data_IF_866142874862
#
_entry.id   IF_866142874862
#
_cell.length_a   1.000
_cell.length_b   1.000
_cell.length_c   1.000
_cell.angle_alpha   90.00
_cell.angle_beta   90.00
_cell.angle_gamma   90.00
#
_symmetry.space_group_name_H-M   'P 1'
#
loop_
_entity.id
_entity.type
_entity.pdbx_description
1 polymer ?
#
# COMPACT_ATOMS: atom_id res chain seq x y z
N UNK A 1 3.44 -26.06 -1.67
CA UNK A 1 1.77 -26.17 -1.66
C UNK A 1 1.12 -25.50 -2.01
N UNK A 2 0.08 -25.23 -2.71
CA UNK A 2 -1.14 -23.85 -2.57
C UNK A 2 -1.34 -23.60 -1.44
N UNK A 3 -1.58 -24.56 -0.19
CA UNK A 3 -1.89 -24.41 1.49
C UNK A 3 -0.93 -23.48 1.91
N UNK A 4 0.46 -24.05 2.09
CA UNK A 4 1.34 -23.61 2.09
C UNK A 4 1.51 -21.72 2.20
N UNK A 5 1.46 -21.45 0.44
CA UNK A 5 1.31 -20.27 -0.08
C UNK A 5 -0.14 -19.51 0.52
N UNK A 6 -1.11 -20.04 0.57
CA UNK A 6 -1.82 -19.82 1.36
C UNK A 6 -2.28 -19.13 2.74
N UNK A 7 -0.92 -20.17 3.55
CA UNK A 7 -0.99 -20.07 5.23
C UNK A 7 0.24 -18.37 5.00
N UNK A 8 0.72 -18.65 4.59
CA UNK A 8 1.76 -17.42 4.14
C UNK A 8 1.53 -16.68 4.15
N UNK A 9 0.08 -16.33 2.97
CA UNK A 9 -0.71 -15.08 2.87
C UNK A 9 -1.11 -14.33 3.64
N UNK A 10 -1.71 -15.21 4.08
CA UNK A 10 -2.81 -14.96 5.76
C UNK A 10 -2.12 -14.39 6.98
N UNK A 11 -0.43 -15.20 6.74
CA UNK A 11 0.30 -14.41 8.30
C UNK A 11 0.57 -13.50 7.78
N UNK A 12 0.66 -12.76 6.84
CA UNK A 12 1.05 -11.35 6.47
C UNK A 12 -0.07 -10.42 6.50
N UNK A 13 -1.48 -10.68 6.35
CA UNK A 13 -2.74 -10.18 6.68
C UNK A 13 -2.61 -10.06 7.92
N UNK A 14 -2.64 -11.09 8.99
CA UNK A 14 -2.45 -10.96 10.73
C UNK A 14 -1.77 -10.10 10.95
N UNK A 15 -0.52 -9.29 10.29
CA UNK A 15 0.32 -8.60 10.64
C UNK A 15 -0.01 -7.35 10.33
N UNK A 16 -0.80 -7.09 10.23
CA UNK A 16 -1.58 -5.07 9.65
C UNK A 16 -2.43 -5.22 11.13
N UNK A 17 -1.89 -3.81 11.67
CA UNK A 17 -2.04 -3.53 13.06
C UNK A 17 -3.68 -2.69 12.89
N UNK A 18 -4.84 -2.92 12.50
CA UNK A 18 -6.22 -2.39 11.76
C UNK A 18 -6.37 -2.30 12.93
N UNK A 19 -5.93 -1.95 14.21
CA UNK A 19 -6.90 -1.08 15.27
C UNK A 19 -5.59 0.03 15.38
N UNK A 20 -4.56 0.10 15.48
CA UNK A 20 -4.04 1.37 14.98
C UNK A 20 -4.57 2.07 13.94
N UNK A 21 -4.43 1.43 12.28
CA UNK A 21 -5.39 1.88 11.48
C UNK A 21 -6.77 2.60 11.66
N UNK A 22 -7.24 1.92 12.37
CA UNK A 22 -9.06 2.05 12.54
C UNK A 22 -8.87 3.83 13.70
N UNK A 23 -7.96 3.90 14.45
CA UNK A 23 -7.62 4.69 15.35
C UNK A 23 -6.62 6.20 14.45
N UNK A 24 -6.47 5.83 13.82
CA UNK A 24 -5.83 6.83 12.91
C UNK A 24 -6.53 7.87 11.82
N UNK A 25 -7.69 6.43 10.99
CA UNK A 25 -8.74 6.83 10.33
C UNK A 25 -9.95 7.95 11.09
N UNK A 26 -10.29 7.49 12.78
CA UNK A 26 -11.06 8.43 13.35
C UNK A 26 -10.58 9.76 13.36
N UNK A 27 -9.64 9.96 13.79
CA UNK A 27 -8.38 10.97 13.88
C UNK A 27 -8.89 11.89 12.90
N UNK A 28 -8.13 11.40 11.71
CA UNK A 28 -8.58 12.05 10.44
C UNK A 28 -9.57 12.27 9.81
N UNK A 29 -11.05 11.94 9.86
CA UNK A 29 -12.02 12.00 10.19
C UNK A 29 -12.92 13.48 11.04
N UNK A 30 -12.00 13.19 12.50
CA UNK A 30 -12.64 14.06 13.80
C UNK A 30 -11.95 15.95 12.84
N UNK A 31 -11.11 15.50 12.25
CA UNK A 31 -9.94 16.79 11.69
C UNK A 31 -10.98 17.61 10.49
N UNK A 32 -11.35 16.42 9.62
CA UNK A 32 -12.15 16.34 8.49
C UNK A 32 -13.51 16.92 8.92
N UNK A 33 -14.26 16.76 10.55
CA UNK A 33 -15.34 17.38 11.01
C UNK A 33 -15.07 19.15 11.22
N UNK A 34 -14.07 19.54 11.56
CA UNK A 34 -13.62 21.01 11.47
C UNK A 34 -13.57 21.79 10.07
N UNK A 35 -13.53 21.05 8.62
CA UNK A 35 -13.50 21.94 7.95
C UNK A 35 -15.11 22.61 7.36
N UNK A 36 -14.89 23.89 7.25
CA UNK A 36 -16.33 24.12 6.79
C UNK A 36 -16.95 23.44 5.41
N UNK A 37 -17.95 23.37 5.67
CA UNK A 37 -18.69 22.57 4.29
C UNK A 37 -19.54 23.44 3.60
N UNK A 38 -18.82 23.39 2.25
CA UNK A 38 -19.68 24.84 1.10
C UNK A 38 -20.86 24.04 0.61
N UNK A 39 -21.89 25.03 0.41
CA UNK A 39 -23.24 24.03 -0.46
C UNK A 39 -22.69 23.83 -1.99
N UNK A 40 -23.16 23.06 -2.30
CA UNK A 40 -22.65 22.92 -3.73
C UNK A 40 -23.35 23.80 -4.62
N UNK A 41 -24.03 25.10 -4.24
CA UNK A 41 -24.10 26.23 -5.31
C UNK A 41 -22.63 27.01 -5.25
N UNK A 42 -22.06 26.81 -3.67
CA UNK A 42 -20.83 27.69 -3.63
C UNK A 42 -19.79 27.28 -4.12
N UNK A 43 -19.75 25.84 -3.97
CA UNK A 43 -18.87 25.00 -5.15
C UNK A 43 -18.98 25.08 -6.24
N UNK A 44 -19.91 24.58 -6.83
CA UNK A 44 -20.19 25.44 -8.29
C UNK A 44 -19.91 26.93 -8.39
N UNK A 45 -19.44 28.06 -8.10
CA UNK A 45 -19.22 28.95 -8.19
C UNK A 45 -17.63 29.09 -7.76
N UNK A 46 -16.67 28.25 -7.08
CA UNK A 46 -15.75 28.58 -6.94
C UNK A 46 -14.94 28.02 -9.00
N UNK A 47 -15.45 27.23 -9.23
CA UNK A 47 -15.39 27.10 -10.72
C UNK A 47 -14.83 28.44 -11.59
N UNK A 48 -15.69 29.08 -11.46
CA UNK A 48 -15.79 29.89 -12.05
C UNK A 48 -14.42 30.92 -11.85
N UNK A 49 -14.37 31.11 -10.86
CA UNK A 49 -13.05 31.75 -10.26
C UNK A 49 -11.48 31.34 -10.77
N UNK A 50 -11.96 30.09 -10.40
CA UNK A 50 -10.51 29.04 -11.21
C UNK A 50 -10.45 29.02 -12.42
N UNK A 51 -11.76 29.41 -13.09
CA UNK A 51 -11.20 29.07 -15.14
C UNK A 51 -10.87 30.69 -14.99
N UNK A 52 -11.64 31.67 -14.66
CA UNK A 52 -11.31 32.92 -14.98
C UNK A 52 -10.37 33.90 -14.12
N UNK A 53 -10.17 33.81 -13.10
CA UNK A 53 -9.03 34.22 -12.69
C UNK A 53 -7.84 33.61 -12.16
N UNK A 54 -7.98 32.40 -12.50
CA UNK A 54 -6.76 31.25 -11.76
C UNK A 54 -6.61 30.98 -10.36
N UNK A 55 -7.63 31.60 -9.23
CA UNK A 55 -7.67 32.02 -7.88
C UNK A 55 -7.62 30.39 -6.99
N UNK A 56 -6.15 30.39 -6.55
CA UNK A 56 -5.64 29.58 -5.87
C UNK A 56 -6.71 28.87 -4.91
N UNK A 57 -6.75 30.15 -4.11
CA UNK A 57 -8.04 29.74 -3.03
C UNK A 57 -9.15 28.90 -2.92
N UNK A 58 -9.44 29.23 -4.49
CA UNK A 58 -10.79 29.05 -4.43
C UNK A 58 -10.05 27.12 -4.91
N UNK A 59 -9.31 27.37 -5.75
CA UNK A 59 -8.97 25.43 -5.92
C UNK A 59 -8.48 24.80 -5.08
N UNK A 60 -8.13 25.77 -4.11
CA UNK A 60 -8.03 24.42 -2.60
C UNK A 60 -9.33 24.96 -1.74
N UNK A 61 -10.33 24.94 -1.93
CA UNK A 61 -11.49 25.05 -1.37
C UNK A 61 -12.34 24.04 -1.94
N UNK A 62 -12.22 24.08 -3.00
CA UNK A 62 -12.67 22.96 -3.94
C UNK A 62 -12.14 21.59 -3.96
N UNK A 63 -11.17 21.43 -3.80
CA UNK A 63 -10.21 20.37 -3.44
C UNK A 63 -10.34 19.59 -2.03
N UNK A 64 -10.62 20.72 -0.52
CA UNK A 64 -10.92 20.32 0.45
C UNK A 64 -12.26 19.47 0.71
N UNK A 65 -13.28 20.37 -0.27
CA UNK A 65 -14.35 19.76 -0.25
C UNK A 65 -14.61 18.22 -0.55
N UNK A 66 -13.75 17.97 -1.68
CA UNK A 66 -13.77 16.55 -2.02
C UNK A 66 -13.15 15.26 -0.79
N UNK A 67 -12.63 15.81 0.08
CA UNK A 67 -11.66 14.90 1.10
C UNK A 67 -12.49 14.39 1.96
N UNK A 68 -13.69 14.57 2.30
CA UNK A 68 -14.87 13.87 3.35
C UNK A 68 -15.29 12.83 1.91
N UNK A 69 -15.87 13.13 0.78
CA UNK A 69 -16.39 12.53 -0.37
C UNK A 69 -15.50 10.91 -0.41
N UNK A 70 -13.72 11.61 -0.98
CA UNK A 70 -13.17 10.48 -1.06
C UNK A 70 -13.31 8.91 0.55
N UNK A 71 -13.43 9.56 1.68
CA UNK A 71 -13.60 8.72 2.91
C UNK A 71 -15.09 7.64 2.65
N UNK A 72 -15.86 8.65 2.23
CA UNK A 72 -17.03 7.73 1.48
C UNK A 72 -17.28 6.55 0.80
N UNK A 73 -15.87 6.92 -0.45
CA UNK A 73 -15.67 5.95 -1.78
C UNK A 73 -15.13 5.29 -1.34
N UNK A 74 -14.27 5.08 -0.34
CA UNK A 74 -13.00 4.26 0.10
C UNK A 74 -13.44 2.59 1.00
N UNK A 75 -14.99 3.47 1.66
CA UNK A 75 -15.61 2.40 2.47
C UNK A 75 -15.93 1.18 1.60
N UNK A 76 -16.12 0.80 0.74
CA UNK A 76 -16.05 -0.66 0.14
C UNK A 76 -15.06 -1.00 -0.20
N UNK A 77 -14.10 -0.80 0.09
CA UNK A 77 -12.84 -1.08 -0.36
C UNK A 77 -12.00 -1.56 1.28
N UNK A 78 -12.54 -1.10 2.12
CA UNK A 78 -11.68 -1.04 3.38
C UNK A 78 -12.05 -2.95 3.92
N UNK A 79 -10.97 -3.75 4.19
CA UNK A 79 -10.89 -5.18 4.49
C UNK A 79 -9.99 -6.11 3.81
N UNK A 80 -9.76 -5.42 2.42
CA UNK A 80 -9.18 -5.87 1.03
C UNK A 80 -7.94 -6.20 1.14
N UNK A 81 -7.46 -6.22 2.56
CA UNK A 81 -5.77 -6.34 2.78
C UNK A 81 -5.03 -5.23 2.50
N UNK A 82 -5.47 -4.30 2.46
CA UNK A 82 -5.00 -2.79 2.80
C UNK A 82 -5.58 -1.91 3.61
N UNK A 83 -4.93 -1.06 4.33
CA UNK A 83 -5.05 -0.53 5.36
C UNK A 83 -5.74 1.01 5.01
N UNK A 84 -7.21 1.32 5.68
CA UNK A 84 -7.76 2.03 5.84
C UNK A 84 -6.67 3.90 5.29
N UNK A 85 -6.51 4.15 6.07
CA UNK A 85 -5.58 5.46 6.27
C UNK A 85 -4.31 5.33 4.62
N UNK A 86 -4.38 3.97 4.28
CA UNK A 86 -3.48 3.55 2.89
C UNK A 86 -4.66 3.95 1.92
N UNK A 87 -5.62 3.57 1.69
CA UNK A 87 -6.92 3.94 1.06
C UNK A 87 -7.18 5.43 1.04
N UNK A 88 -7.55 6.07 2.13
CA UNK A 88 -7.44 6.82 2.25
C UNK A 88 -6.70 8.02 1.38
N UNK A 89 -5.40 7.57 1.34
CA UNK A 89 -3.91 8.68 0.74
C UNK A 89 -3.66 8.19 -0.28
N UNK A 90 -4.49 6.94 -0.93
CA UNK A 90 -4.33 7.18 -2.35
C UNK A 90 -5.46 7.38 -3.30
N UNK A 91 -6.82 7.67 -2.23
CA UNK A 91 -7.84 8.19 -3.15
C UNK A 91 -7.91 9.73 -2.67
N UNK A 92 -6.98 10.27 -1.73
CA UNK A 92 -7.03 11.97 -1.93
C UNK A 92 -5.94 12.21 -3.19
N UNK A 93 -4.72 11.51 -2.84
CA UNK A 93 -3.67 11.65 -4.04
C UNK A 93 -4.05 11.34 -5.48
N UNK A 94 -4.97 10.82 -5.94
CA UNK A 94 -5.96 10.44 -7.58
C UNK A 94 -6.55 12.07 -7.68
N UNK A 95 -7.33 12.23 -6.42
CA UNK A 95 -8.32 13.72 -6.10
C UNK A 95 -7.75 14.92 -6.21
N UNK A 96 -6.71 14.51 -5.70
CA UNK A 96 -5.82 16.13 -5.60
C UNK A 96 -5.14 16.39 -6.64
N UNK A 97 -4.78 14.93 -7.81
CA UNK A 97 -4.22 15.07 -9.05
C UNK A 97 -4.74 15.86 -9.82
N UNK A 98 -5.96 15.08 -10.01
CA UNK A 98 -6.97 15.75 -11.15
C UNK A 98 -7.46 17.03 -10.77
N UNK A 99 -7.49 17.59 -9.64
CA UNK A 99 -8.36 19.02 -9.18
C UNK A 99 -7.50 19.82 -9.67
N UNK A 100 -6.43 19.44 -8.82
CA UNK A 100 -5.27 20.24 -8.53
C UNK A 100 -4.47 20.66 -9.70
N UNK A 101 -4.12 19.75 -10.88
CA UNK A 101 -3.97 19.85 -12.17
C UNK A 101 -5.10 20.33 -13.35
N UNK A 102 -6.14 20.76 -13.06
CA UNK A 102 -7.09 21.17 -13.13
C UNK A 102 -7.85 20.42 -14.45
N UNK A 103 -7.50 18.88 -14.87
CA UNK A 103 -7.98 17.80 -15.81
C UNK A 103 -9.29 18.42 -16.44
N UNK A 104 -9.72 18.48 -15.53
CA UNK A 104 -11.31 18.64 -15.76
C UNK A 104 -12.06 20.31 -16.79
N UNK A 105 -10.66 21.28 -16.53
CA UNK A 105 -10.92 22.49 -17.34
C UNK A 105 -10.88 22.42 -18.68
N UNK A 106 -10.65 21.16 -19.28
CA UNK A 106 -9.66 20.79 -20.50
C UNK A 106 -10.84 20.69 -20.99
N UNK A 107 -11.95 19.68 -20.30
CA UNK A 107 -13.51 20.31 -21.17
C UNK A 107 -13.83 21.17 -21.87
N UNK A 108 -13.99 21.49 -23.12
CA UNK A 108 -14.53 22.77 -23.94
C UNK A 108 -15.95 22.92 -23.79
N UNK A 109 -16.97 21.53 -23.24
CA UNK A 109 -18.41 22.28 -23.34
C UNK A 109 -18.02 22.31 -21.66
N UNK A 110 -17.64 22.08 -20.65
CA UNK A 110 -17.98 22.83 -19.51
C UNK A 110 -17.08 23.97 -19.16
N UNK A 111 -15.85 24.07 -19.77
CA UNK A 111 -15.83 25.58 -19.93
C UNK A 111 -16.28 26.53 -20.71
N UNK A 112 -17.02 26.23 -21.37
CA UNK A 112 -17.82 27.26 -21.50
C UNK A 112 -19.43 27.60 -20.91
N UNK A 113 -19.75 26.64 -20.83
CA UNK A 113 -21.16 26.60 -19.25
C UNK A 113 -20.59 27.57 -18.01
N UNK A 114 -18.96 27.10 -17.40
CA UNK A 114 -18.64 28.03 -16.71
C UNK A 114 -18.49 29.24 -16.92
N UNK A 115 -18.18 29.65 -18.44
CA UNK A 115 -17.83 31.15 -18.26
C UNK A 115 -18.95 31.75 -18.53
N UNK A 116 -19.93 31.23 -18.86
CA UNK A 116 -21.59 31.65 -19.20
C UNK A 116 -22.17 31.98 -18.13
N UNK A 117 -21.48 31.11 -16.64
CA UNK A 117 -21.89 31.41 -15.08
C UNK A 117 -23.42 31.01 -15.14
N UNK A 118 -24.43 30.36 -15.70
CA UNK A 118 -25.15 29.64 -15.18
C UNK A 118 -25.32 28.72 -14.22
N UNK A 119 -26.08 29.42 -13.14
CA UNK A 119 -26.07 28.31 -11.63
C UNK A 119 -26.53 26.90 -12.32
N UNK A 120 -27.17 26.52 -12.87
CA UNK A 120 -28.00 24.88 -13.38
C UNK A 120 -26.90 24.23 -14.11
N UNK A 121 -26.05 25.29 -14.76
CA UNK A 121 -24.92 24.52 -15.81
C UNK A 121 -23.44 23.94 -15.13
N UNK A 122 -23.37 25.24 -13.90
CA UNK A 122 -22.34 24.92 -12.79
C UNK A 122 -22.42 24.08 -12.26
N UNK A 123 -23.71 23.39 -11.75
CA UNK A 123 -23.72 22.13 -10.71
C UNK A 123 -23.66 21.34 -11.46
N UNK A 124 -24.30 21.04 -12.96
CA UNK A 124 -23.79 20.38 -13.94
C UNK A 124 -22.55 19.67 -14.18
N UNK A 125 -22.00 20.90 -14.36
CA UNK A 125 -20.63 20.98 -14.21
C UNK A 125 -19.89 20.15 -13.01
N UNK A 126 -19.95 20.64 -12.03
CA UNK A 126 -19.78 20.52 -10.40
C UNK A 126 -19.92 18.82 -10.21
N UNK A 127 -21.33 17.95 -10.76
CA UNK A 127 -21.43 16.81 -10.37
C UNK A 127 -20.81 15.77 -11.74
N UNK A 128 -20.45 16.28 -12.91
CA UNK A 128 -19.61 15.93 -13.67
C UNK A 128 -18.26 15.72 -13.27
N UNK A 129 -17.50 16.86 -12.55
CA UNK A 129 -16.28 16.63 -12.08
C UNK A 129 -15.98 15.64 -10.95
N UNK A 130 -17.51 15.40 -10.05
CA UNK A 130 -17.28 14.63 -9.05
C UNK A 130 -17.13 13.38 -9.70
N UNK A 131 -18.13 12.91 -10.71
CA UNK A 131 -18.06 11.62 -11.02
C UNK A 131 -16.91 10.96 -11.61
N UNK A 132 -16.04 12.09 -12.78
CA UNK A 132 -14.95 11.78 -13.22
C UNK A 132 -13.54 11.44 -11.50
N UNK A 133 -14.19 12.44 -10.59
CA UNK A 133 -12.58 12.38 -9.80
C UNK A 133 -13.43 10.90 -9.09
N UNK A 134 -14.34 10.73 -8.78
CA UNK A 134 -14.84 9.29 -7.80
C UNK A 134 -14.05 8.20 -8.98
N UNK A 135 -14.93 8.16 -10.34
CA UNK A 135 -14.67 7.17 -11.28
C UNK A 135 -12.83 6.71 -10.90
N UNK A 136 -12.00 8.02 -10.79
CA UNK A 136 -10.28 7.93 -10.82
C UNK A 136 -10.15 7.29 -9.47
N UNK A 137 -10.59 7.86 -8.67
CA UNK A 137 -10.63 7.56 -6.71
C UNK A 137 -10.63 5.75 -6.90
N UNK A 138 -11.87 5.45 -7.02
CA UNK A 138 -12.41 4.02 -7.36
C UNK A 138 -11.08 3.39 -8.11
N UNK A 139 -11.03 3.48 -9.41
CA UNK A 139 -9.58 2.81 -10.26
C UNK A 139 -8.41 2.97 -9.49
N UNK A 140 -7.89 4.05 -9.52
CA UNK A 140 -6.67 4.45 -7.85
C UNK A 140 -6.45 3.30 -6.94
N UNK A 141 -7.76 2.93 -5.98
CA UNK A 141 -8.49 1.81 -4.92
C UNK A 141 -8.02 0.05 -5.51
N UNK A 142 -8.75 0.23 -6.45
CA UNK A 142 -8.64 -1.37 -7.26
C UNK A 142 -7.35 -1.68 -7.70
N UNK A 143 -6.76 -0.81 -7.79
CA UNK A 143 -5.19 -1.12 -8.46
C UNK A 143 -3.82 -1.35 -7.16
N UNK A 144 -4.08 -0.83 -6.25
CA UNK A 144 -3.71 -0.43 -5.38
C UNK A 144 -4.40 -1.88 -4.48
N UNK A 145 -5.48 -2.49 -4.18
CA UNK A 145 -5.42 -3.32 -3.89
C UNK A 145 -5.35 -4.60 -4.67
N UNK A 146 -4.94 -4.77 -6.11
CA UNK A 146 -4.75 -5.90 -6.70
C UNK A 146 -3.26 -6.10 -6.57
N UNK A 147 -2.61 -4.33 -6.52
CA UNK A 147 -0.73 -4.77 -6.50
C UNK A 147 -0.81 -5.42 -5.09
N UNK A 148 -1.40 -5.54 -3.81
CA UNK A 148 -0.77 -5.59 -2.63
C UNK A 148 -1.35 -6.82 -2.50
N UNK A 149 -2.53 -7.69 -3.18
CA UNK A 149 -3.02 -8.88 -3.33
C UNK A 149 -1.67 -9.97 -3.56
N UNK A 150 -1.16 -9.26 -5.29
CA UNK A 150 0.20 -9.61 -5.83
C UNK A 150 1.35 -9.69 -5.18
N UNK A 151 1.31 -8.78 -4.63
CA UNK A 151 2.61 -8.49 -3.37
C UNK A 151 2.68 -9.36 -2.15
N UNK A 152 1.87 -10.09 -1.51
CA UNK A 152 0.89 -10.45 -0.54
C UNK A 152 1.13 -12.04 -1.08
N UNK A 153 0.94 -12.30 -2.29
CA UNK A 153 1.21 -13.77 -2.87
C UNK A 153 2.34 -14.39 -2.97
N UNK A 154 2.89 -13.11 -3.21
CA UNK A 154 4.46 -13.76 -3.91
C UNK A 154 5.34 -13.77 -2.51
N UNK A 155 5.19 -12.74 -1.62
CA UNK A 155 5.55 -13.27 -0.22
C UNK A 155 5.41 -14.24 0.44
N UNK A 156 4.04 -14.52 0.35
CA UNK A 156 3.28 -16.06 1.05
C UNK A 156 3.71 -16.92 0.45
N UNK A 157 4.36 -17.09 -0.66
CA UNK A 157 5.00 -17.94 -1.42
C UNK A 157 6.52 -18.42 -0.80
N UNK A 158 7.30 -17.05 -0.64
CA UNK A 158 8.48 -17.34 -0.06
C UNK A 158 8.65 -17.74 1.73
N UNK A 159 7.88 -17.22 2.03
CA UNK A 159 7.50 -17.46 3.38
C UNK A 159 7.20 -19.16 3.90
N UNK A 160 6.36 -19.47 2.70
CA UNK A 160 6.12 -20.87 2.95
C UNK A 160 7.23 -21.45 2.75
N UNK A 161 7.66 -21.46 1.70
CA UNK A 161 9.31 -21.99 1.60
C UNK A 161 10.47 -21.80 2.72
N UNK A 162 10.68 -20.61 3.46
CA UNK A 162 11.16 -20.63 4.75
C UNK A 162 10.89 -21.48 5.75
N UNK A 163 9.45 -21.52 5.67
CA UNK A 163 8.78 -21.90 7.01
C UNK A 163 8.96 -23.78 6.98
N UNK A 164 8.66 -24.01 5.82
CA UNK A 164 8.82 -25.34 5.52
C UNK A 164 10.45 -26.05 5.72
N UNK A 165 11.39 -25.29 4.90
CA UNK A 165 13.03 -25.70 5.18
C UNK A 165 12.90 -25.65 6.57
N UNK A 166 12.67 -24.31 7.64
CA UNK A 166 12.91 -24.96 8.85
C UNK A 166 11.81 -25.92 9.76
N UNK A 167 10.70 -26.16 9.22
CA UNK A 167 10.24 -27.27 9.94
C UNK A 167 11.15 -28.52 9.53
N UNK A 168 11.99 -28.83 8.36
CA UNK A 168 12.22 -29.88 8.13
C UNK A 168 13.53 -29.65 8.73
N UNK A 169 14.44 -28.67 8.97
CA UNK A 169 15.92 -28.79 10.08
C UNK A 169 15.13 -28.72 11.19
N UNK A 170 14.35 -28.63 11.94
CA UNK A 170 14.04 -28.81 13.14
C UNK A 170 13.74 -30.28 13.53
N UNK A 171 12.68 -30.91 12.48
CA UNK A 171 12.49 -32.53 12.18
C UNK A 171 14.14 -33.48 12.28
N UNK A 172 14.76 -33.41 11.90
CA UNK A 172 16.06 -33.71 11.10
C UNK A 172 16.98 -33.67 12.33
N UNK A 173 16.81 -32.47 12.71
CA UNK A 173 17.98 -32.23 13.98
C UNK A 173 17.43 -33.13 15.07
N UNK A 174 15.84 -33.32 15.50
CA UNK A 174 15.43 -34.53 16.18
C UNK A 174 16.13 -36.11 15.72
N UNK A 175 16.19 -36.33 14.47
CA UNK A 175 16.62 -37.25 13.88
C UNK A 175 17.68 -37.88 14.23
N UNK A 176 18.56 -36.87 13.37
CA UNK A 176 20.22 -37.10 13.48
C UNK A 176 20.62 -36.92 14.68
N UNK A 177 20.05 -36.17 15.76
CA UNK A 177 20.59 -35.76 17.14
C UNK A 177 22.19 -34.87 16.84
N UNK A 178 21.71 -34.08 15.99
CA UNK A 178 22.74 -33.08 15.69
C UNK A 178 22.30 -32.28 14.54
N UNK A 179 22.44 -31.10 13.94
CA UNK A 179 22.44 -30.10 13.27
C UNK A 179 22.47 -30.67 11.67
N UNK A 180 21.61 -30.44 11.10
CA UNK A 180 21.08 -30.84 9.45
C UNK A 180 22.17 -30.30 8.52
N UNK A 181 22.64 -30.82 7.42
CA UNK A 181 23.40 -29.86 6.28
C UNK A 181 22.57 -29.18 5.82
N UNK A 182 22.92 -28.32 4.61
CA UNK A 182 21.62 -27.77 3.50
C UNK A 182 21.71 -29.16 2.98
N UNK A 183 22.74 -29.73 2.50
CA UNK A 183 22.32 -30.91 1.46
C UNK A 183 21.25 -32.04 2.00
N UNK A 184 21.32 -32.53 2.80
CA UNK A 184 20.30 -33.30 3.91
C UNK A 184 19.14 -32.64 4.05
N UNK A 185 19.00 -31.27 4.13
CA UNK A 185 17.41 -30.60 3.93
C UNK A 185 16.87 -30.79 2.67
N UNK A 186 18.01 -30.22 1.96
CA UNK A 186 17.67 -30.47 0.15
C UNK A 186 17.08 -32.04 -0.05
N UNK A 187 17.80 -32.95 0.07
CA UNK A 187 17.70 -34.58 -0.46
C UNK A 187 16.21 -34.61 0.11
N UNK A 188 15.74 -34.78 2.20
CA UNK A 188 14.58 -34.73 2.11
C UNK A 188 12.95 -33.79 1.47
N UNK A 189 13.47 -32.87 1.38
CA UNK A 189 12.32 -31.85 1.07
C UNK A 189 12.27 -31.93 -0.62
N UNK A 190 13.43 -32.74 -1.41
CA UNK A 190 13.31 -33.02 -2.94
C UNK A 190 13.56 -31.85 -3.84
N UNK A 191 14.31 -30.31 -3.23
CA UNK A 191 14.51 -29.85 -3.77
C UNK A 191 16.37 -29.29 -3.77
N UNK A 192 16.72 -28.26 -4.82
CA UNK A 192 18.21 -28.42 -4.99
C UNK A 192 18.50 -27.23 -3.30
N UNK A 193 20.31 -27.74 -3.12
CA UNK A 193 20.34 -27.25 -2.84
C UNK A 193 20.58 -25.16 -2.15
N UNK A 194 20.59 -24.63 -3.35
CA UNK A 194 20.99 -23.42 -3.67
C UNK A 194 19.19 -22.54 -3.43
N UNK A 195 17.79 -23.95 -3.60
CA UNK A 195 17.01 -23.21 -3.25
C UNK A 195 16.29 -23.13 -1.37
N UNK A 196 17.58 -24.13 -0.97
CA UNK A 196 17.32 -24.06 0.68
C UNK A 196 18.53 -22.72 0.93
N UNK A 197 19.52 -22.80 0.15
CA UNK A 197 20.35 -21.60 1.12
C UNK A 197 19.47 -20.23 0.41
N UNK A 198 18.85 -20.22 -0.61
CA UNK A 198 18.31 -18.90 -0.68
C UNK A 198 17.04 -18.59 -0.07
N UNK A 199 15.86 -19.75 0.52
CA UNK A 199 15.02 -19.54 1.50
C UNK A 199 15.75 -19.27 2.88
N UNK A 200 16.50 -19.58 3.51
CA UNK A 200 17.62 -19.44 4.72
C UNK A 200 17.67 -17.79 4.09
N UNK A 201 18.79 -16.82 2.63
CA UNK A 201 19.19 -15.65 2.88
C UNK A 201 17.94 -15.07 3.05
N UNK A 202 16.20 -15.65 2.61
CA UNK A 202 15.55 -14.81 2.76
C UNK A 202 14.45 -14.76 4.06
N UNK A 203 14.86 -15.45 5.05
CA UNK A 203 14.99 -15.51 6.13
C UNK A 203 14.94 -14.20 6.93
N UNK A 204 14.48 -13.79 7.36
CA UNK A 204 14.57 -12.73 8.24
C UNK A 204 15.21 -12.94 9.80
N UNK A 205 14.87 -13.91 10.35
CA UNK A 205 16.05 -15.40 11.12
C UNK A 205 16.84 -15.95 10.77
N UNK A 206 17.66 -15.94 11.51
CA UNK A 206 18.85 -17.23 11.23
C UNK A 206 17.94 -18.77 11.29
N UNK A 207 17.99 -19.36 10.20
CA UNK A 207 17.34 -20.66 11.11
C UNK A 207 18.67 -21.65 11.44
N UNK A 208 18.49 -21.51 12.88
CA UNK A 208 19.82 -22.21 13.82
C UNK A 208 19.90 -23.36 13.60
N UNK A 209 18.76 -24.49 13.27
CA UNK A 209 18.98 -25.36 13.31
C UNK A 209 19.72 -26.45 11.84
N UNK A 210 20.27 -25.39 11.13
CA UNK A 210 21.13 -25.54 9.93
C UNK A 210 22.88 -25.76 10.30
N UNK A 211 23.42 -26.56 10.30
CA UNK A 211 25.00 -26.63 9.78
C UNK A 211 25.52 -26.02 8.69
N UNK A 212 25.81 -24.76 8.71
CA UNK A 212 26.26 -24.25 7.17
C UNK A 212 28.20 -24.52 7.29
N UNK A 213 28.34 -25.00 8.21
CA UNK A 213 30.01 -25.01 8.15
C UNK A 213 30.37 -26.33 6.85
N UNK A 214 29.34 -27.09 6.99
CA UNK A 214 29.72 -28.60 6.88
C UNK A 214 29.82 -28.14 4.24
N UNK A 215 29.08 -26.97 4.00
CA UNK A 215 28.12 -27.16 3.13
C UNK A 215 29.21 -25.82 2.19
N UNK A 216 29.56 -24.77 2.41
CA UNK A 216 30.72 -24.60 1.63
C UNK A 216 31.36 -25.26 0.94
N UNK A 217 31.65 -25.11 -0.59
CA UNK A 217 33.11 -25.61 -1.16
C UNK A 217 34.01 -24.92 -0.68
N UNK A 218 35.44 -25.56 -0.22
CA UNK A 218 36.43 -24.28 -0.37
C UNK A 218 36.50 -23.35 -1.38
N UNK A 219 35.76 -22.53 -1.66
CA UNK A 219 35.72 -21.48 -2.33
C UNK A 219 37.35 -19.87 -1.80
N UNK A 220 38.66 -19.91 -2.28
CA UNK A 220 39.63 -19.29 -1.73
C UNK A 220 38.94 -17.84 -1.21
N UNK A 221 39.46 -17.85 0.21
CA UNK A 221 39.22 -16.65 0.86
C UNK A 221 39.90 -15.07 -0.13
N UNK A 222 38.72 -14.72 0.27
CA UNK A 222 38.41 -13.31 0.25
C UNK A 222 37.32 -12.60 -0.64
N UNK A 223 36.38 -12.71 0.13
CA UNK A 223 35.05 -11.74 -0.10
C UNK A 223 34.37 -11.77 1.08
N UNK A 224 34.40 -10.68 1.72
CA UNK A 224 34.28 -9.98 2.59
C UNK A 224 32.42 -10.56 2.30
N UNK A 225 32.01 -11.12 3.57
CA UNK A 225 30.59 -11.65 3.84
C UNK A 225 29.99 -10.14 4.63
N UNK A 226 29.21 -9.30 3.52
CA UNK A 226 28.55 -8.41 4.04
C UNK A 226 27.27 -9.12 5.68
N UNK A 227 27.82 -8.69 6.71
CA UNK A 227 27.41 -9.49 7.78
C UNK A 227 26.21 -8.31 8.30
N UNK A 228 24.98 -8.12 6.56
CA UNK A 228 23.87 -7.41 7.45
C UNK A 228 22.99 -8.25 6.36
N UNK A 229 21.23 -8.75 7.49
CA UNK A 229 20.43 -9.16 6.40
C UNK A 229 20.15 -8.11 5.51
N UNK A 230 19.95 -8.72 4.19
CA UNK A 230 19.65 -7.91 3.02
C UNK A 230 18.10 -7.59 3.43
N UNK A 231 17.78 -6.50 3.73
CA UNK A 231 16.33 -6.52 3.97
C UNK A 231 15.12 -5.80 3.22
N UNK A 232 15.30 -6.77 2.49
CA UNK A 232 13.96 -6.65 1.37
C UNK A 232 12.16 -6.97 2.35
N UNK A 233 12.58 -8.13 2.60
CA UNK A 233 11.48 -8.04 3.74
C UNK A 233 11.08 -7.47 5.11
N UNK A 234 12.31 -7.14 5.29
CA UNK A 234 11.93 -5.62 6.23
C UNK A 234 11.98 -4.57 5.82
N UNK A 235 12.30 -4.32 4.56
CA UNK A 235 11.76 -3.24 3.35
C UNK A 235 10.01 -3.07 3.27
N UNK A 236 9.49 -3.88 2.97
CA UNK A 236 8.39 -4.40 2.67
C UNK A 236 7.42 -3.54 4.14
N UNK A 237 7.76 -4.60 5.28
CA UNK A 237 7.44 -4.10 6.38
C UNK A 237 7.41 -2.72 7.10
N UNK A 238 9.02 -2.18 6.26
CA UNK A 238 9.32 -0.45 6.95
C UNK A 238 8.68 0.34 6.26
N UNK A 239 7.99 -0.34 4.76
CA UNK A 239 7.41 0.99 3.95
C UNK A 239 6.14 0.77 4.41
N UNK A 240 5.20 0.16 5.22
CA UNK A 240 4.39 0.01 5.58
C UNK A 240 4.32 0.50 6.85
N UNK A 241 5.34 0.48 7.99
CA UNK A 241 5.53 1.77 9.12
C UNK A 241 5.22 2.99 9.30
N UNK A 242 6.43 3.28 8.06
CA UNK A 242 6.45 4.56 7.63
C UNK A 242 5.71 5.64 6.67
N UNK A 243 4.48 4.35 6.16
CA UNK A 243 3.13 5.16 5.57
C UNK A 243 2.43 6.06 6.01
N UNK A 244 2.06 5.27 7.76
CA UNK A 244 1.64 5.77 8.66
C UNK A 244 1.74 7.06 9.21
N UNK A 245 3.35 7.30 9.15
CA UNK A 245 3.70 8.25 9.58
C UNK A 245 3.77 9.63 8.88
N UNK A 246 3.86 9.54 7.77
CA UNK A 246 3.81 10.72 6.39
C UNK A 246 2.43 11.25 6.41
N UNK A 247 1.01 10.78 6.94
CA UNK A 247 -0.04 11.52 7.04
C UNK A 247 0.20 12.67 7.60
N UNK A 248 0.88 12.12 8.78
CA UNK A 248 1.13 13.54 9.89
C UNK A 248 2.03 14.53 9.52
N UNK A 249 2.64 14.68 8.45
CA UNK A 249 3.82 15.10 8.13
C UNK A 249 3.44 16.25 6.99
N UNK A 250 2.11 15.86 6.05
CA UNK A 250 1.43 16.41 5.19
C UNK A 250 0.52 17.25 5.14
N UNK A 251 -0.33 17.13 6.85
CA UNK A 251 -1.01 17.97 7.14
C UNK A 251 -0.93 18.80 7.97
N UNK A 252 1.04 19.14 8.54
CA UNK A 252 1.72 20.60 9.45
C UNK A 252 2.00 21.12 7.96
N UNK A 253 2.11 20.85 6.94
CA UNK A 253 2.67 21.66 5.64
C UNK A 253 1.59 22.37 4.96
N UNK A 254 0.39 22.45 5.06
CA UNK A 254 -0.53 23.37 4.48
C UNK A 254 -1.24 24.59 5.75
#
# INVERSE_FOLDING_TARGET
TKQEEQAGAKQLEESLDYAEDEKYLQLYLEDLKQVDMLSDTSLAFLLMNIVEDNDKNSLELLSQSFLGKVTEWITPYRGKGVLACDLVQEGNLAMLSYIGQKQWANNYEWKDKIKEGNTQDLLEVLHGIEKEVRELVEGSLEMMIDEQKESNQVAGRVLGKVNLVNDWAKRLRNELERKPTIQEVADKMGISPEQVTEAIRLSAEAIEDIDYVKTMPQADTKADVPNKPVGKISFIIHIQKNASCCMLRLLKRV
#
